data_IF_826335248201
#
_entry.id   IF_826335248201
#
_cell.length_a   1.000
_cell.length_b   1.000
_cell.length_c   1.000
_cell.angle_alpha   90.00
_cell.angle_beta   90.00
_cell.angle_gamma   90.00
#
_symmetry.space_group_name_H-M   'P 1'
#
loop_
_entity.id
_entity.type
_entity.pdbx_description
1 polymer ?
#
# COMPACT_ATOMS: atom_id res chain seq x y z
N UNK A 1 -17.94 5.24 22.21
CA UNK A 1 -16.82 6.20 22.04
C UNK A 1 -15.52 5.16 22.07
N UNK A 2 -14.74 5.32 21.06
CA UNK A 2 -12.98 5.25 20.65
C UNK A 2 -12.84 6.57 20.96
N UNK A 3 -11.29 5.67 21.24
CA UNK A 3 -10.22 7.24 21.58
C UNK A 3 -9.17 7.51 20.56
N UNK A 4 -9.04 5.70 20.28
CA UNK A 4 -7.56 5.23 19.68
C UNK A 4 -7.63 4.25 18.36
N UNK A 5 -7.65 4.20 17.04
CA UNK A 5 -7.66 3.48 16.07
C UNK A 5 -6.43 3.30 15.43
N UNK A 6 -5.12 2.10 15.87
CA UNK A 6 -4.49 2.06 15.31
C UNK A 6 -4.64 0.96 13.92
N UNK A 7 -4.51 1.77 12.90
CA UNK A 7 -4.50 0.46 11.29
C UNK A 7 -3.27 -0.40 11.51
N UNK A 8 -3.14 -1.29 12.15
CA UNK A 8 -1.97 -2.25 11.72
C UNK A 8 -1.69 -3.12 11.41
N UNK A 9 -2.54 -3.88 10.65
CA UNK A 9 -2.82 -4.76 10.03
C UNK A 9 -2.13 -5.53 8.74
N UNK A 10 -1.69 -5.79 8.30
CA UNK A 10 -0.47 -5.91 7.41
C UNK A 10 0.18 -6.73 6.23
N UNK A 11 -0.12 -7.04 5.50
CA UNK A 11 0.99 -8.43 4.97
C UNK A 11 1.81 -7.88 3.55
N UNK A 12 3.27 -8.45 3.03
CA UNK A 12 3.89 -8.20 2.13
C UNK A 12 3.18 -8.52 0.72
N UNK A 13 2.18 -9.19 0.43
CA UNK A 13 1.91 -9.31 -0.91
C UNK A 13 2.81 -10.69 -1.95
N UNK A 14 3.86 -11.30 -1.53
CA UNK A 14 4.85 -12.04 -2.00
C UNK A 14 4.64 -13.36 -0.68
N UNK A 15 5.52 -14.19 -1.99
CA UNK A 15 5.97 -15.49 -1.12
C UNK A 15 7.66 -15.10 -0.84
N UNK A 16 8.33 -15.79 -0.43
CA UNK A 16 9.94 -15.59 -0.48
C UNK A 16 10.06 -16.88 -0.38
N UNK A 17 11.59 -17.50 -1.21
CA UNK A 17 12.20 -17.81 -0.58
C UNK A 17 12.97 -18.07 0.23
N UNK A 18 12.70 -18.93 1.55
CA UNK A 18 13.24 -18.50 2.66
C UNK A 18 14.43 -18.93 2.99
N UNK A 19 14.96 -20.13 2.15
CA UNK A 19 16.25 -20.21 2.57
C UNK A 19 17.74 -19.49 1.35
N UNK A 20 16.91 -19.27 0.25
CA UNK A 20 17.85 -18.10 -0.62
C UNK A 20 17.65 -16.85 0.20
N UNK A 21 16.85 -16.53 0.75
CA UNK A 21 16.53 -14.97 1.59
C UNK A 21 17.79 -15.12 2.67
N UNK A 22 17.75 -16.64 3.98
CA UNK A 22 18.76 -16.63 4.75
C UNK A 22 19.91 -16.58 4.21
N UNK A 23 20.11 -17.65 3.02
CA UNK A 23 21.57 -18.00 2.83
C UNK A 23 21.83 -16.13 1.63
N UNK A 24 21.39 -15.83 1.35
CA UNK A 24 21.78 -14.34 0.34
C UNK A 24 21.58 -13.17 1.63
N UNK A 25 20.64 -12.71 2.05
CA UNK A 25 20.85 -11.36 2.59
C UNK A 25 21.73 -11.03 3.45
N UNK A 26 22.42 -9.89 3.29
CA UNK A 26 23.17 -9.10 3.76
C UNK A 26 24.69 -9.29 2.49
N UNK A 27 24.44 -10.27 2.25
CA UNK A 27 25.36 -10.02 0.77
C UNK A 27 25.93 -9.29 -0.04
N UNK A 28 26.79 -9.17 -0.28
CA UNK A 28 27.03 -8.00 -1.87
C UNK A 28 26.45 -8.66 -2.77
N UNK A 29 25.99 -7.98 -3.86
CA UNK A 29 25.20 -8.45 -5.26
C UNK A 29 23.53 -9.63 -4.31
N UNK A 30 22.97 -9.26 -3.57
CA UNK A 30 21.57 -10.28 -3.21
C UNK A 30 20.30 -9.19 -4.10
N UNK A 31 20.17 -10.73 -4.84
CA UNK A 31 18.76 -10.12 -6.16
C UNK A 31 17.62 -10.40 -5.21
N UNK A 32 16.73 -9.52 -4.70
CA UNK A 32 15.24 -9.58 -4.25
C UNK A 32 14.50 -10.39 -5.34
N UNK A 33 14.75 -9.68 -6.67
CA UNK A 33 13.60 -10.18 -7.86
C UNK A 33 13.80 -11.61 -8.43
N UNK A 34 15.17 -12.42 -7.17
CA UNK A 34 15.25 -13.83 -7.75
C UNK A 34 14.68 -14.76 -6.72
N UNK A 35 14.40 -14.24 -5.82
CA UNK A 35 13.84 -15.01 -4.84
C UNK A 35 12.33 -14.57 -3.82
N UNK A 36 11.86 -13.35 -4.47
CA UNK A 36 10.45 -13.18 -4.67
C UNK A 36 9.48 -13.34 -5.46
N UNK A 37 8.42 -14.22 -5.43
CA UNK A 37 7.04 -14.30 -6.12
C UNK A 37 6.15 -13.45 -5.92
N UNK A 38 5.68 -12.63 -6.80
CA UNK A 38 4.39 -11.48 -7.08
C UNK A 38 3.44 -12.41 -7.88
N UNK A 39 2.08 -12.67 -7.21
CA UNK A 39 1.00 -12.58 -8.19
C UNK A 39 0.09 -12.29 -8.09
N UNK A 40 -0.89 -12.25 -8.89
CA UNK A 40 -2.27 -11.67 -8.82
C UNK A 40 -3.23 -11.29 -7.04
N UNK A 41 -2.98 -13.21 -6.84
CA UNK A 41 -3.62 -13.03 -6.00
C UNK A 41 -3.12 -12.58 -4.84
N UNK A 42 -1.95 -12.72 -4.69
CA UNK A 42 -1.13 -12.29 -3.48
C UNK A 42 -1.20 -10.32 -3.41
N UNK A 43 -1.55 -9.96 -4.67
CA UNK A 43 -1.65 -8.35 -4.93
C UNK A 43 -2.88 -7.42 -4.56
N UNK A 44 -3.76 -8.81 -4.94
CA UNK A 44 -5.34 -8.31 -4.49
C UNK A 44 -5.50 -8.70 -2.66
N UNK A 45 -5.28 -9.30 -2.05
CA UNK A 45 -4.87 -9.96 -0.45
C UNK A 45 -4.56 -8.71 -0.02
N UNK A 46 -2.90 -7.97 -0.97
CA UNK A 46 -2.28 -7.14 -0.02
C UNK A 46 -3.04 -5.96 -0.36
N UNK A 47 -3.85 -5.49 -1.11
CA UNK A 47 -4.69 -4.04 -1.25
C UNK A 47 -5.70 -4.08 -0.20
N UNK A 48 -6.65 -5.63 -0.22
CA UNK A 48 -7.58 -5.99 0.71
C UNK A 48 -7.22 -5.68 2.00
N UNK A 49 -6.03 -6.22 2.91
CA UNK A 49 -5.31 -5.97 3.86
C UNK A 49 -5.08 -4.71 4.09
N UNK A 50 -3.98 -4.21 3.17
CA UNK A 50 -3.55 -2.83 3.92
C UNK A 50 -3.85 -1.74 3.51
N UNK A 51 -4.89 -1.38 2.54
CA UNK A 51 -5.92 -0.26 2.12
C UNK A 51 -6.94 -0.34 2.19
N UNK A 52 -7.65 -1.24 1.81
CA UNK A 52 -9.35 -1.34 1.85
C UNK A 52 -9.54 -1.99 3.75
N UNK A 53 -8.17 -2.56 4.41
CA UNK A 53 -8.51 -3.01 5.49
C UNK A 53 -8.76 -1.55 6.37
N UNK A 54 -7.90 -0.81 6.24
CA UNK A 54 -7.61 0.77 7.36
C UNK A 54 -8.85 1.47 6.54
N UNK A 55 -9.20 1.34 5.62
CA UNK A 55 -10.18 2.21 4.86
C UNK A 55 -12.01 2.00 5.16
N UNK A 56 -12.07 0.60 5.40
CA UNK A 56 -13.54 0.12 6.41
C UNK A 56 -13.31 0.44 7.87
N UNK A 57 -12.25 0.02 8.48
CA UNK A 57 -11.92 0.22 9.68
C UNK A 57 -12.13 1.74 10.14
N UNK A 58 -11.43 2.59 9.26
CA UNK A 58 -11.48 4.08 9.42
C UNK A 58 -13.46 4.12 9.40
N UNK A 59 -13.75 3.92 8.46
CA UNK A 59 -15.45 4.26 7.89
C UNK A 59 -16.50 3.51 9.38
N UNK A 60 -15.89 2.08 9.70
CA UNK A 60 -16.83 1.81 10.72
C UNK A 60 -16.70 2.57 12.11
N UNK A 61 -15.19 3.13 12.36
CA UNK A 61 -15.53 3.38 13.28
C UNK A 61 -15.15 4.96 13.98
N UNK A 62 -14.57 5.85 12.72
CA UNK A 62 -15.10 7.44 13.00
C UNK A 62 -16.25 7.72 13.47
N UNK A 63 -17.67 7.28 13.60
CA UNK A 63 -19.00 7.89 14.58
C UNK A 63 -18.05 7.61 16.19
N UNK A 64 -17.76 6.80 16.28
CA UNK A 64 -17.37 6.12 17.68
C UNK A 64 -16.09 7.55 18.06
N UNK A 65 -14.95 7.88 17.44
CA UNK A 65 -14.18 8.62 17.34
C UNK A 65 -14.48 10.05 17.37
N UNK A 66 -15.80 9.82 16.77
CA UNK A 66 -16.00 11.61 17.29
C UNK A 66 -16.78 11.81 18.15
N UNK A 67 -17.02 10.77 18.95
CA UNK A 67 -17.34 10.92 20.47
C UNK A 67 -16.16 10.72 21.45
N UNK A 68 -14.85 10.88 20.98
CA UNK A 68 -13.66 11.43 21.51
C UNK A 68 -13.48 12.73 21.91
N UNK A 69 -13.19 13.55 23.35
CA UNK A 69 -12.59 14.55 22.96
C UNK A 69 -11.30 14.83 22.61
N UNK A 70 -10.46 13.57 21.94
CA UNK A 70 -9.03 13.88 21.88
C UNK A 70 -8.79 12.15 20.77
N UNK A 71 -9.91 12.23 19.41
CA UNK A 71 -9.56 11.45 19.11
C UNK A 71 -8.05 11.21 18.01
N UNK A 72 -7.38 9.72 17.84
CA UNK A 72 -6.28 9.67 17.06
C UNK A 72 -6.78 8.25 15.85
N UNK A 73 -6.44 8.67 15.37
CA UNK A 73 -6.06 7.28 13.93
C UNK A 73 -4.50 7.27 13.38
N UNK A 74 -3.94 6.09 13.63
CA UNK A 74 -2.78 5.89 13.26
C UNK A 74 -2.58 4.65 12.19
N UNK A 75 -2.45 5.00 10.94
CA UNK A 75 -1.92 4.35 9.56
C UNK A 75 -0.68 3.41 9.73
N UNK A 76 -0.51 2.73 9.84
CA UNK A 76 0.83 1.74 10.29
C UNK A 76 1.10 1.28 8.42
N UNK A 77 2.03 2.69 7.82
CA UNK A 77 2.84 2.50 6.58
C UNK A 77 3.76 1.70 6.66
N UNK A 78 4.85 2.09 5.73
CA UNK A 78 6.14 1.91 5.19
C UNK A 78 7.08 2.49 4.69
N UNK A 79 8.66 3.05 4.55
CA UNK A 79 9.09 3.64 3.96
C UNK A 79 9.10 3.74 2.74
N UNK A 80 8.88 2.19 2.11
CA UNK A 80 8.37 1.69 0.77
C UNK A 80 7.37 2.65 0.24
N UNK A 81 6.56 2.95 1.15
CA UNK A 81 5.30 3.70 0.49
C UNK A 81 5.92 5.50 0.33
N UNK A 82 7.12 5.95 -0.15
CA UNK A 82 7.24 7.01 -0.33
C UNK A 82 7.44 6.84 -2.04
N UNK A 83 6.71 8.32 -2.56
CA UNK A 83 6.36 8.19 -3.86
C UNK A 83 7.74 7.89 -4.28
N UNK A 84 9.00 8.27 -4.34
CA UNK A 84 9.81 7.89 -4.79
C UNK A 84 9.96 6.24 -4.94
N UNK A 85 9.36 5.70 -4.57
CA UNK A 85 9.52 4.23 -5.19
C UNK A 85 8.03 3.56 -5.61
N UNK A 86 7.69 4.48 -5.73
CA UNK A 86 6.53 4.15 -7.28
C UNK A 86 7.06 4.78 -8.31
N UNK A 87 7.41 3.83 -8.81
CA UNK A 87 8.36 4.37 -10.81
C UNK A 87 7.64 4.53 -11.46
N UNK A 88 6.15 3.76 -12.00
CA UNK A 88 4.92 4.54 -12.70
C UNK A 88 4.89 5.79 -12.76
N UNK A 89 5.19 6.42 -13.97
CA UNK A 89 4.97 7.88 -13.60
C UNK A 89 3.60 8.44 -13.58
N UNK A 90 2.45 7.28 -14.25
CA UNK A 90 1.40 7.99 -14.18
C UNK A 90 0.19 7.84 -12.49
N UNK A 91 1.00 6.47 -12.12
CA UNK A 91 0.67 6.31 -10.50
C UNK A 91 1.26 7.36 -9.83
N UNK A 92 2.94 7.60 -9.91
CA UNK A 92 2.96 8.65 -9.00
C UNK A 92 2.22 10.23 -9.14
N UNK A 93 2.48 10.67 -10.10
CA UNK A 93 1.45 11.62 -10.88
C UNK A 93 0.30 11.79 -9.88
N UNK A 94 -0.55 10.77 -10.03
CA UNK A 94 -2.09 10.81 -9.65
C UNK A 94 -1.87 11.17 -7.81
N UNK A 95 -0.68 9.82 -7.07
CA UNK A 95 -0.46 9.97 -5.57
C UNK A 95 -0.17 11.07 -4.94
N UNK A 96 0.91 12.20 -5.72
CA UNK A 96 1.49 13.30 -5.61
C UNK A 96 0.67 14.45 -5.53
N UNK A 97 -0.51 14.15 -5.97
CA UNK A 97 -1.10 15.83 -6.13
C UNK A 97 -2.00 15.80 -4.90
N UNK A 98 -1.79 16.14 -4.44
CA UNK A 98 -2.19 16.24 -3.13
C UNK A 98 -4.10 17.12 -2.44
N UNK A 99 -3.89 18.22 -4.02
CA UNK A 99 -5.13 19.31 -3.66
C UNK A 99 -6.24 18.07 -4.78
N UNK A 100 -5.85 16.90 -5.79
CA UNK A 100 -6.73 16.38 -6.44
C UNK A 100 -6.91 15.23 -6.01
N UNK A 101 -5.85 15.10 -4.97
CA UNK A 101 -6.67 13.45 -4.53
C UNK A 101 -7.69 13.00 -3.98
N UNK A 102 -8.12 12.04 -4.27
CA UNK A 102 -9.55 11.35 -3.42
C UNK A 102 -9.42 10.24 -3.70
N UNK A 103 -10.30 9.06 -2.74
CA UNK A 103 -10.33 7.73 -2.76
C UNK A 103 -10.45 7.57 -4.19
N UNK A 104 -11.43 7.74 -5.00
CA UNK A 104 -11.68 7.45 -6.48
C UNK A 104 -10.33 7.06 -6.82
N UNK A 105 -9.11 8.26 -7.17
CA UNK A 105 -7.84 8.20 -7.54
C UNK A 105 -7.37 7.28 -7.30
N UNK A 106 -7.12 6.52 -5.86
CA UNK A 106 -6.75 5.88 -5.41
C UNK A 106 -6.80 4.47 -6.12
N UNK A 107 -8.37 4.25 -6.06
CA UNK A 107 -8.82 3.30 -6.23
C UNK A 107 -8.59 2.99 -7.74
N UNK A 108 -8.43 4.03 -8.84
CA UNK A 108 -7.75 3.54 -9.82
C UNK A 108 -6.48 3.42 -10.35
N UNK A 109 -5.77 3.79 -9.26
CA UNK A 109 -4.05 3.43 -9.52
C UNK A 109 -3.83 2.14 -8.96
N UNK A 110 -4.72 1.60 -8.18
CA UNK A 110 -4.69 0.51 -7.69
C UNK A 110 -5.51 -0.85 -8.56
N UNK A 111 -6.75 -0.31 -9.32
CA UNK A 111 -6.99 -1.18 -9.78
C UNK A 111 -6.31 -0.92 -11.65
N UNK A 112 -5.51 -0.11 -11.79
CA UNK A 112 -4.43 -0.42 -13.15
C UNK A 112 -3.74 -1.86 -12.49
N UNK A 113 -3.27 -1.26 -11.39
CA UNK A 113 -1.84 -2.29 -11.13
C UNK A 113 -2.29 -3.67 -11.07
N UNK A 114 -3.98 -3.89 -10.20
CA UNK A 114 -4.00 -5.55 -10.31
C UNK A 114 -4.51 -5.75 -12.04
N UNK A 115 -4.87 -5.26 -12.92
CA UNK A 115 -5.27 -5.09 -14.09
C UNK A 115 -3.43 -5.30 -14.60
N UNK A 116 -2.83 -4.98 -14.63
CA UNK A 116 -1.51 -5.46 -14.72
C UNK A 116 -0.49 -6.41 -14.46
N UNK A 117 -0.83 -6.67 -13.32
CA UNK A 117 -0.65 -8.07 -12.62
C UNK A 117 -1.30 -8.99 -13.27
N UNK A 118 -2.86 -9.28 -14.07
CA UNK A 118 -3.02 -9.98 -14.71
C UNK A 118 -2.84 -10.19 -16.27
N UNK A 119 -2.22 -9.26 -16.19
CA UNK A 119 -1.45 -9.22 -18.23
C UNK A 119 -0.57 -9.23 -17.87
N UNK A 120 0.06 -9.24 -16.42
CA UNK A 120 1.85 -9.62 -16.54
C UNK A 120 2.59 -8.78 -17.28
N UNK A 121 2.27 -7.59 -16.98
CA UNK A 121 2.23 -6.42 -17.57
C UNK A 121 3.61 -5.13 -16.59
N UNK A 122 3.23 -5.71 -15.01
CA UNK A 122 4.30 -5.06 -13.64
C UNK A 122 5.29 -4.65 -13.91
N UNK A 123 5.98 -5.47 -14.58
CA UNK A 123 7.34 -4.82 -14.51
C UNK A 123 7.92 -4.19 -15.59
N UNK A 124 6.79 -4.33 -17.02
CA UNK A 124 7.45 -3.56 -18.04
C UNK A 124 6.57 -2.54 -17.99
N UNK A 125 5.52 -2.26 -17.19
CA UNK A 125 5.34 -0.70 -16.68
C UNK A 125 6.15 -0.09 -15.82
N UNK A 126 6.83 -0.39 -14.68
CA UNK A 126 7.87 -0.11 -14.10
C UNK A 126 7.31 0.41 -13.03
N UNK A 127 6.12 -0.54 -12.14
CA UNK A 127 5.65 0.16 -11.30
C UNK A 127 6.43 -0.03 -9.52
N UNK A 128 7.27 -0.78 -9.46
CA UNK A 128 8.41 -0.99 -8.41
C UNK A 128 9.35 -1.67 -8.70
N UNK A 129 10.54 -1.46 -8.12
CA UNK A 129 11.57 -2.32 -8.40
C UNK A 129 10.95 -3.66 -7.70
N UNK A 130 10.88 -4.00 -6.51
CA UNK A 130 9.84 -5.02 -6.41
C UNK A 130 8.84 -5.26 -5.28
N UNK A 131 8.21 -5.87 -4.83
CA UNK A 131 6.94 -5.53 -3.75
C UNK A 131 5.66 -4.56 -4.37
N UNK A 132 5.76 -4.81 -5.85
CA UNK A 132 5.09 -3.33 -6.39
C UNK A 132 3.26 -3.56 -5.93
N UNK A 133 2.69 -4.49 -5.40
CA UNK A 133 1.44 -4.79 -4.44
C UNK A 133 1.87 -3.70 -3.20
N UNK A 134 2.70 -3.87 -2.65
CA UNK A 134 2.95 -3.26 -1.49
C UNK A 134 3.45 -2.09 -1.04
N UNK A 135 4.54 -1.54 -2.35
CA UNK A 135 4.77 -0.46 -2.53
C UNK A 135 4.16 0.72 -2.79
N UNK A 136 2.85 0.23 -3.41
CA UNK A 136 1.36 0.94 -3.84
C UNK A 136 0.59 0.78 -3.10
N UNK A 137 0.15 -0.03 -2.30
CA UNK A 137 -0.45 -0.03 -1.14
C UNK A 137 -0.09 0.38 0.05
N UNK A 138 1.21 1.07 0.38
CA UNK A 138 0.97 2.07 1.81
C UNK A 138 1.68 2.92 0.85
N UNK A 139 1.88 3.54 -0.27
CA UNK A 139 1.50 4.70 -0.98
C UNK A 139 0.07 5.24 -0.64
N UNK A 140 -0.96 4.55 -1.24
CA UNK A 140 -2.53 4.32 -1.22
C UNK A 140 -2.86 4.89 0.13
N UNK A 141 -2.24 3.85 1.10
CA UNK A 141 -2.66 4.42 3.03
C UNK A 141 -1.93 5.48 3.08
N UNK A 142 -0.88 6.04 2.62
CA UNK A 142 -0.55 7.53 3.00
C UNK A 142 -1.37 8.43 2.18
N UNK A 143 -1.86 8.34 1.33
CA UNK A 143 -2.63 9.11 0.16
C UNK A 143 -4.17 8.88 0.78
N UNK A 144 -4.80 7.89 1.85
CA UNK A 144 -5.86 7.89 2.29
C UNK A 144 -5.77 8.64 3.41
N UNK A 145 -4.37 8.52 4.51
CA UNK A 145 -4.05 9.30 5.47
C UNK A 145 -4.51 10.79 5.65
N UNK A 146 -4.24 11.20 4.16
CA UNK A 146 -3.93 12.67 4.09
C UNK A 146 -5.34 13.07 3.69
N UNK A 147 -6.63 12.63 2.96
CA UNK A 147 -7.74 12.64 2.84
C UNK A 147 -8.30 12.52 3.90
N UNK A 148 -8.59 11.52 4.95
CA UNK A 148 -9.37 11.55 6.19
C UNK A 148 -8.85 12.46 6.67
N UNK A 149 -7.12 13.12 7.13
CA UNK A 149 -7.72 14.43 7.83
C UNK A 149 -7.45 16.01 7.59
N UNK A 150 -8.51 15.47 6.20
CA UNK A 150 -8.27 16.80 5.32
C UNK A 150 -9.70 16.64 6.05
N UNK A 151 -10.72 15.63 6.26
CA UNK A 151 -12.27 15.75 6.21
C UNK A 151 -12.64 15.51 7.66
N UNK A 152 -11.85 15.28 8.29
CA UNK A 152 -12.29 15.01 9.95
C UNK A 152 -11.25 15.91 10.82
#
# INVERSE_FOLDING_TARGET
>A
KLDILVNNAGVNGIITDVDALRSGMGKEGFKWDEIITETYELAEECFKINYYGPKRMCEAFIPLLQLSDSPRIVNVSSSMGKLTNVLNEWARGILSDAEKLTEERIEEVINQLLNDFKQGTVKTKNWAKFMSAYVVSKAALNGYTRIIAKKH
#
